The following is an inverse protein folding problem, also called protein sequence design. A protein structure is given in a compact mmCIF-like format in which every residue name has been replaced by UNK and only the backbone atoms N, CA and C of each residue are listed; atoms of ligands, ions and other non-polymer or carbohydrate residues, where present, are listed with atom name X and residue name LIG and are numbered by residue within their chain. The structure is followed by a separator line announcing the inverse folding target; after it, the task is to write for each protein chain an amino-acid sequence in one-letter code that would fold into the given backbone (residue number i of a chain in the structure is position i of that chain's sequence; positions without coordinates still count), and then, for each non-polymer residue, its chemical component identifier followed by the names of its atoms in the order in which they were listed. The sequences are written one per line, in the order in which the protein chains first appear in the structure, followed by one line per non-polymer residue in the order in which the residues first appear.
data_IF_394403319014
#
_entry.id   IF_394403319014
#
_cell.length_a   1.000
_cell.length_b   1.000
_cell.length_c   1.000
_cell.angle_alpha   90.00
_cell.angle_beta   90.00
_cell.angle_gamma   90.00
#
_symmetry.space_group_name_H-M   'P 1'
#
loop_
_entity.id
_entity.type
_entity.pdbx_description
1 polymer ?
#
# COMPACT_ATOMS: atom_id res chain seq x y z
N UNK A 1 -8.30 12.56 15.07
CA UNK A 1 -6.82 12.67 15.51
C UNK A 1 -6.26 13.77 14.48
N UNK A 2 -6.59 14.87 14.93
CA UNK A 2 -6.31 16.07 14.26
C UNK A 2 -4.63 16.66 13.82
N UNK A 3 -3.93 15.49 13.82
CA UNK A 3 -2.48 15.56 13.32
C UNK A 3 -1.97 15.09 12.27
N UNK A 4 -3.02 13.99 11.60
CA UNK A 4 -2.56 14.07 10.03
C UNK A 4 -2.43 14.20 8.73
N UNK A 5 -1.70 15.38 8.70
CA UNK A 5 -1.93 16.10 7.28
C UNK A 5 -1.88 15.32 6.32
N UNK A 6 -3.49 15.17 5.31
CA UNK A 6 -3.76 14.39 3.97
C UNK A 6 -2.71 14.77 3.12
N UNK A 7 -2.19 15.76 3.11
CA UNK A 7 -1.42 16.28 1.68
C UNK A 7 0.11 16.23 1.96
N UNK A 8 0.37 15.14 2.98
CA UNK A 8 1.76 14.73 3.22
C UNK A 8 1.81 13.21 2.48
N UNK A 9 0.39 12.78 1.91
CA UNK A 9 0.43 11.34 1.62
C UNK A 9 0.33 10.80 0.25
N UNK A 10 2.21 11.06 -0.40
CA UNK A 10 2.02 10.49 -1.84
C UNK A 10 3.08 9.96 -1.48
N UNK A 11 2.95 8.82 -2.25
CA UNK A 11 4.12 7.82 -2.63
C UNK A 11 5.88 8.58 -2.91
N UNK A 12 5.32 9.85 -3.67
CA UNK A 12 7.02 10.66 -3.73
C UNK A 12 7.54 11.07 -2.46
N UNK A 13 6.47 11.53 -1.91
CA UNK A 13 6.97 12.76 -0.18
C UNK A 13 7.39 11.11 0.50
N UNK A 14 7.12 10.20 0.79
CA UNK A 14 7.72 8.96 1.35
C UNK A 14 8.96 8.94 0.80
N UNK A 15 9.34 8.83 -0.26
CA UNK A 15 10.21 8.22 -0.61
C UNK A 15 11.45 9.70 -0.69
N UNK A 16 10.85 11.02 -0.74
CA UNK A 16 11.59 12.06 -0.15
C UNK A 16 11.96 12.43 0.97
N UNK A 17 10.99 11.78 1.85
CA UNK A 17 11.30 11.88 3.55
C UNK A 17 12.16 10.51 3.53
N UNK A 18 12.25 9.51 3.19
CA UNK A 18 13.42 8.52 2.91
C UNK A 18 15.04 8.74 2.62
N UNK A 19 15.04 9.85 1.31
CA UNK A 19 16.06 10.61 1.38
C UNK A 19 16.59 11.49 2.64
N UNK A 20 15.09 12.25 2.23
CA UNK A 20 15.63 13.23 3.08
C UNK A 20 16.13 12.93 4.79
N UNK A 21 15.27 12.30 5.48
CA UNK A 21 16.07 11.77 6.54
C UNK A 21 17.45 10.37 6.26
N UNK A 22 17.78 10.31 4.77
CA UNK A 22 19.09 9.30 4.48
C UNK A 22 19.96 11.24 4.36
N UNK A 23 19.65 12.21 3.49
CA UNK A 23 20.43 13.17 3.70
C UNK A 23 20.32 14.41 4.91
N UNK A 24 19.85 14.21 5.78
CA UNK A 24 20.02 15.00 7.21
C UNK A 24 20.76 14.28 7.97
N UNK A 25 20.97 13.28 7.79
CA UNK A 25 21.78 12.17 8.50
C UNK A 25 23.09 13.24 7.95
N UNK A 26 23.91 13.31 8.74
CA UNK A 26 25.49 13.77 8.34
C UNK A 26 26.37 13.01 7.72
N UNK A 27 25.41 11.63 7.34
CA UNK A 27 26.39 11.01 6.30
C UNK A 27 25.34 10.73 5.52
N UNK A 28 25.37 11.36 4.29
CA UNK A 28 24.35 10.70 3.20
C UNK A 28 25.47 9.22 2.24
N UNK A 29 26.32 8.50 2.95
CA UNK A 29 26.98 7.40 2.97
C UNK A 29 26.20 6.60 3.58
N UNK A 30 25.08 5.77 4.20
CA UNK A 30 24.56 4.47 4.99
C UNK A 30 25.32 3.73 4.44
N UNK A 31 25.88 3.07 3.00
CA UNK A 31 25.93 2.49 2.35
C UNK A 31 27.38 2.40 2.17
N UNK A 32 28.19 3.16 2.78
CA UNK A 32 29.89 3.36 2.74
C UNK A 32 30.82 3.99 3.92
N UNK A 33 29.68 4.44 4.79
CA UNK A 33 30.41 5.61 6.08
C UNK A 33 30.93 4.04 7.16
N UNK A 34 32.11 4.62 7.91
CA UNK A 34 32.47 3.87 8.99
C UNK A 34 32.11 4.37 10.02
N UNK A 35 31.03 4.99 10.24
CA UNK A 35 30.70 6.01 11.28
C UNK A 35 29.29 4.94 11.63
N UNK A 36 29.80 4.27 13.28
CA UNK A 36 28.58 3.53 13.69
C UNK A 36 27.54 4.59 14.23
N UNK A 37 26.11 4.07 13.80
CA UNK A 37 25.09 4.60 14.32
C UNK A 37 24.93 4.37 16.47
N UNK A 38 25.02 5.79 16.64
CA UNK A 38 25.06 5.74 18.13
C UNK A 38 23.83 5.69 18.66
N UNK A 39 22.92 5.20 20.06
CA UNK A 39 21.95 5.00 20.39
C UNK A 39 21.70 6.16 20.99
N UNK A 40 21.75 7.51 20.96
CA UNK A 40 21.03 8.76 20.39
C UNK A 40 20.34 9.31 19.12
N UNK A 41 20.25 8.15 17.98
CA UNK A 41 19.86 8.09 16.82
C UNK A 41 18.36 7.51 17.08
N UNK A 42 17.38 7.99 17.15
CA UNK A 42 15.80 7.25 16.97
C UNK A 42 15.45 7.69 15.84
N UNK A 43 15.27 5.69 15.57
CA UNK A 43 14.33 5.75 14.31
C UNK A 43 12.74 6.06 14.44
N UNK A 44 11.91 6.82 13.83
CA UNK A 44 10.76 6.72 13.94
C UNK A 44 9.98 5.68 14.23
N UNK A 45 9.30 5.05 15.06
CA UNK A 45 8.17 4.11 15.34
C UNK A 45 7.67 3.70 13.58
N UNK A 46 7.33 2.04 13.64
CA UNK A 46 6.50 1.98 12.52
C UNK A 46 5.10 2.77 12.23
N UNK A 47 4.95 2.81 11.28
CA UNK A 47 3.71 3.66 10.99
C UNK A 47 2.48 2.83 10.24
N UNK A 48 1.44 2.69 10.97
CA UNK A 48 0.29 1.89 10.64
C UNK A 48 -0.91 2.49 9.61
N UNK A 49 -0.28 2.35 8.56
CA UNK A 49 -1.10 3.05 7.48
C UNK A 49 -2.64 1.88 6.74
N UNK A 50 -3.53 2.22 6.85
CA UNK A 50 -5.01 1.89 6.55
C UNK A 50 -4.80 1.85 4.96
N UNK A 51 -5.52 1.17 4.54
CA UNK A 51 -5.92 1.42 2.88
C UNK A 51 -6.17 2.93 2.95
N UNK A 52 -6.63 3.54 2.10
CA UNK A 52 -8.10 4.26 1.72
C UNK A 52 -9.30 3.85 1.69
N UNK A 53 -9.95 4.47 2.06
CA UNK A 53 -11.69 4.26 1.72
C UNK A 53 -12.58 3.84 0.70
N UNK A 54 -11.72 3.21 -0.21
CA UNK A 54 -12.00 2.75 -1.56
C UNK A 54 -13.39 2.26 -1.71
N UNK A 55 -14.15 2.16 -2.47
CA UNK A 55 -15.53 0.82 -2.38
C UNK A 55 -15.41 -0.53 -2.20
N UNK A 56 -16.40 -0.61 -1.43
CA UNK A 56 -15.75 -2.42 -1.44
C UNK A 56 -16.15 -3.21 -2.13
N UNK A 57 -15.61 -3.93 -2.48
CA UNK A 57 -15.74 -4.91 -3.62
C UNK A 57 -16.51 -6.01 -3.71
N UNK A 58 -17.59 -5.98 -4.56
CA UNK A 58 -18.66 -6.38 -4.32
C UNK A 58 -18.51 -7.84 -5.24
N UNK A 59 -17.75 -8.81 -4.15
CA UNK A 59 -17.50 -10.47 -4.60
C UNK A 59 -18.89 -11.07 -4.87
N UNK A 60 -20.12 -10.65 -4.42
CA UNK A 60 -21.71 -11.26 -4.81
C UNK A 60 -21.71 -11.13 -6.46
N UNK A 61 -21.23 -10.74 -6.93
CA UNK A 61 -21.75 -10.29 -8.60
C UNK A 61 -20.60 -11.87 -9.59
N UNK A 62 -19.29 -11.93 -8.67
CA UNK A 62 -18.69 -13.50 -9.37
C UNK A 62 -19.86 -14.16 -9.29
N UNK A 63 -20.38 -14.55 -8.24
CA UNK A 63 -20.93 -15.73 -7.58
C UNK A 63 -22.10 -15.72 -7.80
N UNK A 64 -22.84 -14.97 -8.39
CA UNK A 64 -24.23 -14.85 -8.60
C UNK A 64 -23.84 -15.05 -10.65
N UNK A 65 -23.25 -14.40 -11.38
CA UNK A 65 -23.16 -14.55 -12.53
C UNK A 65 -22.75 -15.95 -13.22
N UNK A 66 -21.71 -16.56 -11.92
CA UNK A 66 -21.58 -18.01 -12.31
C UNK A 66 -22.65 -19.08 -12.24
N UNK A 67 -23.72 -18.47 -11.14
CA UNK A 67 -24.50 -19.56 -11.25
C UNK A 67 -26.16 -19.23 -11.94
N UNK A 68 -26.14 -18.12 -12.43
CA UNK A 68 -27.11 -17.66 -13.46
C UNK A 68 -26.41 -18.10 -15.15
N UNK A 69 -25.16 -18.12 -15.20
CA UNK A 69 -24.94 -18.77 -16.26
C UNK A 69 -25.13 -20.34 -16.42
N UNK A 70 -24.83 -21.19 -15.68
CA UNK A 70 -24.92 -22.64 -14.96
C UNK A 70 -26.44 -22.64 -15.40
N UNK A 71 -27.46 -21.85 -14.88
CA UNK A 71 -29.08 -21.99 -15.10
C UNK A 71 -29.62 -21.79 -16.62
N UNK A 72 -28.80 -21.02 -17.37
CA UNK A 72 -28.88 -20.77 -18.65
C UNK A 72 -30.14 -19.59 -18.71
N UNK A 73 -30.53 -18.63 -17.68
CA UNK A 73 -31.36 -17.96 -17.39
C UNK A 73 -30.81 -16.77 -18.07
N UNK A 74 -29.50 -16.32 -17.69
CA UNK A 74 -29.18 -14.60 -18.62
C UNK A 74 -29.25 -14.83 -20.47
N UNK A 75 -29.85 -13.98 -20.72
CA UNK A 75 -29.87 -13.08 -21.97
C UNK A 75 -28.86 -12.61 -22.58
N UNK A 76 -28.55 -12.37 -23.82
CA UNK A 76 -26.77 -11.95 -24.17
C UNK A 76 -26.69 -10.46 -23.59
N UNK A 77 -27.61 -9.44 -23.84
CA UNK A 77 -27.36 -8.01 -23.01
C UNK A 77 -27.48 -8.04 -21.57
N UNK A 78 -27.98 -9.00 -20.60
CA UNK A 78 -27.98 -9.36 -19.19
C UNK A 78 -26.44 -9.75 -19.13
N UNK A 79 -26.01 -10.54 -19.88
CA UNK A 79 -24.72 -11.11 -19.93
C UNK A 79 -23.47 -10.22 -20.09
N UNK A 80 -23.94 -9.20 -20.96
CA UNK A 80 -22.82 -7.92 -21.49
C UNK A 80 -22.53 -7.66 -20.26
N UNK A 81 -24.09 -6.95 -19.52
CA UNK A 81 -24.05 -6.17 -18.76
C UNK A 81 -23.17 -6.23 -17.47
N UNK A 82 -23.36 -7.33 -17.05
CA UNK A 82 -22.73 -7.94 -16.08
C UNK A 82 -21.27 -8.48 -15.98
N UNK A 83 -20.82 -8.63 -16.97
CA UNK A 83 -19.24 -8.62 -17.73
C UNK A 83 -18.73 -7.13 -17.62
N UNK A 84 -19.48 -6.21 -17.90
CA UNK A 84 -18.75 -4.94 -17.49
C UNK A 84 -18.74 -4.47 -16.68
N UNK A 85 -19.61 -4.62 -14.98
CA UNK A 85 -19.78 -4.29 -13.78
C UNK A 85 -18.77 -5.52 -13.01
N UNK A 86 -18.22 -6.68 -13.84
CA UNK A 86 -17.59 -7.45 -13.34
C UNK A 86 -16.11 -6.80 -13.40
N UNK A 87 -15.63 -6.48 -14.82
CA UNK A 87 -14.60 -5.60 -15.49
C UNK A 87 -14.36 -4.71 -14.53
N UNK A 88 -15.24 -3.51 -14.05
CA UNK A 88 -15.30 -2.53 -13.63
C UNK A 88 -14.83 -2.60 -11.55
N UNK A 89 -15.34 -4.12 -11.48
CA UNK A 89 -15.10 -4.66 -10.17
C UNK A 89 -13.35 -5.33 -9.99
N UNK A 90 -12.85 -5.46 -11.04
CA UNK A 90 -11.40 -6.46 -11.47
C UNK A 90 -10.69 -5.16 -11.30
N UNK A 91 -10.82 -4.17 -11.78
CA UNK A 91 -9.98 -2.68 -11.76
C UNK A 91 -10.01 -2.45 -10.72
N UNK A 92 -10.95 -2.19 -10.04
CA UNK A 92 -10.66 -1.86 -8.25
C UNK A 92 -9.78 -2.97 -7.91
N UNK A 93 -9.87 -3.94 -7.72
CA UNK A 93 -9.26 -5.32 -6.69
C UNK A 93 -7.79 -4.82 -6.84
N UNK A 94 -7.69 -4.84 -8.52
CA UNK A 94 -6.56 -4.43 -8.92
C UNK A 94 -5.79 -3.15 -8.35
N UNK A 95 -6.44 -2.08 -7.96
CA UNK A 95 -5.88 -1.01 -7.46
C UNK A 95 -6.09 -1.01 -5.89
N UNK A 96 -6.84 -2.08 -5.42
CA UNK A 96 -6.73 -2.17 -3.64
C UNK A 96 -5.42 -3.37 -3.80
N UNK A 97 -5.10 -3.80 -4.70
CA UNK A 97 -3.86 -4.75 -4.19
C UNK A 97 -2.67 -4.28 -4.43
N UNK A 98 -2.72 -2.68 -5.20
CA UNK A 98 -1.58 -2.59 -5.89
C UNK A 98 -1.26 -1.11 -4.02
N UNK A 99 -2.34 -1.00 -3.70
CA UNK A 99 -2.49 0.35 -2.83
C UNK A 99 -1.77 -0.93 -1.04
N UNK A 100 -2.21 -1.99 -1.18
CA UNK A 100 -1.41 -3.11 0.10
C UNK A 100 -0.08 -3.22 -0.20
N UNK A 101 -0.02 -3.25 -1.54
CA UNK A 101 1.60 -3.74 -1.65
C UNK A 101 2.58 -2.54 -1.58
N UNK A 102 2.36 -1.13 -1.84
CA UNK A 102 3.04 0.03 -1.21
C UNK A 102 2.90 -0.23 0.62
N UNK A 103 1.71 -0.09 0.81
CA UNK A 103 1.59 -0.29 2.57
C UNK A 103 2.50 -1.17 2.74
N UNK A 104 3.04 -2.47 2.45
CA UNK A 104 3.43 -3.44 2.78
C UNK A 104 5.15 -3.26 2.41
N UNK A 105 5.91 -2.69 1.10
CA UNK A 105 6.54 -2.31 1.02
C UNK A 105 7.14 -1.10 1.54
N UNK A 106 6.56 -0.17 2.00
CA UNK A 106 6.73 0.65 3.20
C UNK A 106 7.08 0.41 4.55
N UNK A 107 6.25 -0.65 5.05
CA UNK A 107 6.05 -1.70 6.26
C UNK A 107 7.80 -2.42 6.46
N UNK A 108 7.95 -3.06 5.45
CA UNK A 108 9.44 -3.86 5.43
C UNK A 108 10.51 -3.07 5.42
N UNK A 109 10.01 -1.86 4.93
CA UNK A 109 11.46 -1.31 4.46
C UNK A 109 11.71 0.05 5.96
N UNK A 110 10.38 0.01 6.56
CA UNK A 110 10.40 0.53 7.61
C UNK A 110 11.42 -0.84 8.94
N UNK A 111 10.96 -2.05 8.99
CA UNK A 111 11.26 -2.88 9.82
C UNK A 111 13.19 -2.85 9.50
N UNK A 112 13.49 -2.99 8.38
CA UNK A 112 14.76 -2.99 8.32
C UNK A 112 15.64 -2.05 8.67
N UNK A 113 15.58 -0.97 8.32
CA UNK A 113 16.09 0.32 9.55
C UNK A 113 15.73 0.08 10.81
N UNK A 114 14.12 -0.38 11.75
CA UNK A 114 14.69 -0.59 12.85
C UNK A 114 15.27 -1.67 13.46
N UNK A 115 15.79 -2.98 12.76
CA UNK A 115 16.73 -3.46 12.54
C UNK A 115 17.74 -3.72 12.65
N UNK A 116 18.20 -2.92 11.93
CA UNK A 116 19.40 -2.38 11.98
C UNK A 116 19.79 -1.65 13.00
N UNK A 117 19.37 -0.47 13.25
CA UNK A 117 19.25 0.03 14.76
C UNK A 117 19.57 -0.86 16.06
N UNK A 118 18.48 -1.60 15.78
CA UNK A 118 17.91 -2.62 17.45
C UNK A 118 19.37 -3.83 17.32
N UNK A 119 19.88 -4.25 16.29
CA UNK A 119 21.23 -5.25 16.21
C UNK A 119 22.39 -4.69 16.37
N UNK A 120 22.35 -4.09 17.92
CA UNK A 120 23.57 -4.11 18.62
C UNK A 120 23.84 -4.92 19.44
#
# INVERSE_FOLDING_TARGET
DSNIDPALFTPTKRMRMMVGSLASSSSGSFLISKARLNSSQTVAGPVLEQPPDDSEVDWTLAQSLRREVASGTLTKPQLESKVTKLTDQVDLCQRHIQILRMINEGANAQLIIQDMYCSK
#
